data_IF_134879074650
#
_entry.id   IF_134879074650
#
_cell.length_a   1.000
_cell.length_b   1.000
_cell.length_c   1.000
_cell.angle_alpha   90.00
_cell.angle_beta   90.00
_cell.angle_gamma   90.00
#
_symmetry.space_group_name_H-M   'P 1'
#
loop_
_entity.id
_entity.type
_entity.pdbx_description
1 polymer ?
#
# COMPACT_ATOMS: atom_id res chain seq x y z
N UNK A 1 2.88 -9.32 -5.51
CA UNK A 1 3.10 -9.98 -4.21
C UNK A 1 1.84 -9.47 -3.44
N UNK A 2 1.06 -9.66 -2.74
CA UNK A 2 0.31 -9.26 -2.18
C UNK A 2 0.65 -9.13 -0.62
N UNK A 3 -0.31 -8.51 -0.03
CA UNK A 3 -0.27 -8.30 1.83
C UNK A 3 1.12 -7.95 2.18
N UNK A 4 1.64 -7.59 1.80
CA UNK A 4 3.31 -7.02 1.71
C UNK A 4 3.42 -6.06 3.28
N UNK A 5 2.61 -5.20 3.00
CA UNK A 5 2.51 -3.96 3.80
C UNK A 5 2.06 -5.02 5.61
N UNK A 6 1.51 -6.14 5.93
CA UNK A 6 1.24 -7.04 6.79
C UNK A 6 2.33 -8.28 6.89
N UNK A 7 2.75 -8.11 5.83
CA UNK A 7 4.02 -9.73 6.07
C UNK A 7 5.28 -9.64 6.05
N UNK A 8 6.15 -8.27 5.92
CA UNK A 8 7.88 -7.99 5.93
C UNK A 8 7.44 -6.75 6.51
N UNK A 9 7.90 -6.38 7.88
CA UNK A 9 8.04 -5.19 9.06
C UNK A 9 9.70 -4.89 8.05
N UNK A 10 10.89 -6.37 8.04
CA UNK A 10 11.89 -5.98 8.41
C UNK A 10 12.45 -5.20 6.81
N UNK A 11 12.94 -3.99 6.40
CA UNK A 11 12.94 -3.02 5.61
C UNK A 11 14.14 -3.95 4.68
N UNK A 12 15.16 -4.39 5.18
CA UNK A 12 16.48 -5.31 4.95
C UNK A 12 15.48 -6.08 3.22
N UNK A 13 14.38 -7.30 4.36
CA UNK A 13 14.04 -8.08 3.71
C UNK A 13 12.98 -7.69 2.71
N UNK A 14 12.43 -6.34 3.16
CA UNK A 14 11.77 -5.39 1.58
C UNK A 14 12.64 -4.96 0.33
N UNK A 15 13.17 -4.46 0.87
CA UNK A 15 14.71 -4.36 -0.03
C UNK A 15 15.07 -5.31 -1.02
N UNK A 16 15.60 -6.65 -0.16
CA UNK A 16 15.64 -7.85 -0.98
C UNK A 16 14.56 -8.60 -2.19
N UNK A 17 13.17 -8.29 -1.50
CA UNK A 17 12.35 -8.45 -2.37
C UNK A 17 12.03 -7.65 -3.56
N UNK A 18 12.11 -6.53 -3.03
CA UNK A 18 12.09 -5.45 -4.21
C UNK A 18 13.05 -5.30 -5.70
N UNK A 19 14.24 -5.86 -5.26
CA UNK A 19 14.99 -5.95 -6.14
C UNK A 19 15.30 -7.38 -7.12
N UNK A 20 14.35 -7.98 -6.63
CA UNK A 20 14.18 -9.57 -7.41
C UNK A 20 13.21 -8.93 -8.51
N UNK A 21 12.54 -7.56 -8.51
CA UNK A 21 11.47 -7.50 -10.17
C UNK A 21 10.03 -7.38 -10.00
N UNK A 22 10.02 -8.21 -8.84
CA UNK A 22 9.05 -8.72 -8.50
C UNK A 22 7.75 -7.00 -7.98
N UNK A 23 6.11 -7.22 -9.11
CA UNK A 23 5.14 -6.16 -8.40
C UNK A 23 4.95 -6.55 -6.69
N UNK A 24 5.49 -5.11 -5.70
CA UNK A 24 5.25 -5.71 -4.48
C UNK A 24 3.44 -4.81 -4.39
N UNK A 25 2.76 -5.05 -3.46
CA UNK A 25 1.20 -4.67 -3.66
C UNK A 25 1.47 -4.41 -2.48
N UNK A 26 0.97 -2.94 -2.19
CA UNK A 26 0.13 -2.59 -0.62
C UNK A 26 -1.40 -2.51 -0.29
N UNK A 27 -1.69 -3.60 -0.04
CA UNK A 27 -3.40 -3.89 -0.72
C UNK A 27 -4.15 -3.74 0.88
N UNK A 28 -3.29 -3.09 1.63
CA UNK A 28 -3.99 -3.48 3.25
C UNK A 28 -4.59 -1.66 3.95
N UNK A 29 -4.23 -1.03 2.06
CA UNK A 29 -4.86 1.02 2.72
C UNK A 29 -6.22 0.65 4.22
N UNK A 30 -6.34 1.55 4.77
CA UNK A 30 -7.57 1.71 5.84
C UNK A 30 -7.93 0.80 6.53
N UNK A 31 -7.36 -0.39 6.85
CA UNK A 31 -7.26 -1.39 7.64
C UNK A 31 -6.26 -1.45 8.75
N UNK A 32 -6.56 -1.23 9.99
CA UNK A 32 -4.99 -1.04 11.04
C UNK A 32 -5.99 -1.29 12.09
N UNK A 33 -4.81 -1.66 12.81
CA UNK A 33 -5.20 -2.70 14.30
C UNK A 33 -3.71 -2.70 14.91
N UNK A 34 -3.53 -2.59 16.29
CA UNK A 34 -2.96 -2.81 17.29
C UNK A 34 -2.46 -4.68 17.52
N UNK A 35 -3.67 -5.13 17.47
CA UNK A 35 -4.19 -6.64 17.86
C UNK A 35 -4.73 -6.99 16.65
N UNK A 36 -4.60 -7.56 15.75
CA UNK A 36 -5.88 -8.19 14.61
C UNK A 36 -6.04 -9.29 15.54
N UNK A 37 -7.45 -9.95 15.22
CA UNK A 37 -7.67 -11.24 15.75
C UNK A 37 -7.66 -12.31 15.63
N UNK A 38 -7.22 -12.36 14.14
CA UNK A 38 -6.48 -13.53 13.43
C UNK A 38 -5.10 -13.59 13.67
N UNK A 39 -4.76 -12.76 13.80
CA UNK A 39 -3.10 -12.69 14.35
C UNK A 39 -2.24 -12.05 15.05
N UNK A 40 -2.70 -12.28 16.64
CA UNK A 40 -2.89 -11.46 17.67
C UNK A 40 -1.10 -11.24 17.89
N UNK A 41 0.16 -11.90 17.55
CA UNK A 41 1.28 -11.45 17.78
C UNK A 41 2.03 -10.82 16.52
N UNK A 42 1.04 -10.04 16.21
CA UNK A 42 1.64 -8.94 15.35
C UNK A 42 0.50 -7.67 14.73
N UNK A 43 0.88 -7.03 14.03
CA UNK A 43 0.42 -5.24 13.98
C UNK A 43 -0.18 -5.24 13.05
N UNK A 44 -1.08 -4.57 12.61
CA UNK A 44 -1.56 -3.99 10.93
C UNK A 44 -1.09 -2.85 10.84
N UNK A 45 -0.15 -2.43 9.83
CA UNK A 45 0.28 -0.70 10.11
C UNK A 45 -0.72 0.26 9.79
N UNK A 46 -0.51 1.46 10.50
CA UNK A 46 -1.39 2.68 9.79
C UNK A 46 -0.56 3.36 8.99
N UNK A 47 -2.15 3.57 7.80
CA UNK A 47 -1.63 4.28 6.42
C UNK A 47 -0.42 4.98 6.43
N UNK A 48 -0.30 6.03 7.63
CA UNK A 48 1.16 6.49 7.47
C UNK A 48 2.48 6.12 7.79
N UNK A 49 2.35 4.84 8.56
CA UNK A 49 3.42 3.67 8.15
C UNK A 49 3.80 3.31 6.95
N UNK A 50 2.49 3.09 6.05
CA UNK A 50 2.15 2.11 4.90
C UNK A 50 2.85 3.19 4.14
N UNK A 51 3.00 4.65 4.17
CA UNK A 51 3.48 5.90 3.26
C UNK A 51 4.85 6.17 3.33
N UNK A 52 5.38 5.69 4.79
CA UNK A 52 6.90 5.78 5.00
C UNK A 52 7.59 4.55 4.46
N UNK A 53 6.89 3.81 4.34
CA UNK A 53 7.65 2.13 3.86
C UNK A 53 7.72 2.73 2.31
N UNK A 54 6.99 3.11 1.78
CA UNK A 54 6.54 3.73 0.32
C UNK A 54 7.77 4.33 -0.61
N UNK A 55 7.48 5.61 0.45
CA UNK A 55 8.66 6.64 -0.05
C UNK A 55 10.27 5.98 0.52
N UNK A 56 10.29 5.11 1.24
CA UNK A 56 11.76 4.11 1.62
C UNK A 56 11.99 3.72 0.08
N UNK A 57 11.37 2.38 -0.51
CA UNK A 57 11.52 2.03 -1.28
C UNK A 57 11.15 2.81 -2.67
N UNK A 58 10.86 3.80 -2.56
CA UNK A 58 10.71 4.62 -3.94
C UNK A 58 11.72 5.66 -4.12
N UNK A 59 12.72 6.09 -3.05
CA UNK A 59 14.05 6.80 -2.07
C UNK A 59 15.19 5.88 -2.82
N UNK A 60 14.92 4.12 -2.94
CA UNK A 60 15.53 3.48 -3.42
C UNK A 60 15.23 2.78 -4.86
N UNK A 61 14.39 3.18 -5.48
CA UNK A 61 14.35 3.33 -6.98
C UNK A 61 13.29 2.70 -7.72
N UNK A 62 12.71 2.02 -6.99
CA UNK A 62 11.83 0.80 -6.85
C UNK A 62 10.08 1.08 -6.98
N UNK A 63 10.09 2.89 -7.56
CA UNK A 63 8.75 3.01 -7.67
C UNK A 63 7.70 2.35 -8.71
N UNK A 64 8.45 1.79 -9.82
CA UNK A 64 7.87 1.12 -11.15
C UNK A 64 7.18 -0.55 -10.32
N UNK A 65 7.52 -0.71 -9.34
CA UNK A 65 6.74 -2.14 -8.96
C UNK A 65 6.15 -2.23 -7.47
N UNK A 66 5.96 -0.85 -7.40
CA UNK A 66 4.64 -0.67 -6.26
C UNK A 66 3.64 -0.50 -6.45
N UNK A 67 2.54 -1.17 -5.80
CA UNK A 67 0.97 -0.73 -6.44
C UNK A 67 0.23 -1.28 -5.56
N UNK A 68 -1.23 -0.32 -5.29
CA UNK A 68 -1.95 -0.19 -4.03
C UNK A 68 -3.15 -0.75 -4.13
N UNK A 69 -4.00 -1.09 -3.10
CA UNK A 69 -5.26 -1.49 -2.81
C UNK A 69 -5.57 -1.63 -1.65
N UNK A 70 -6.95 -1.79 -1.53
CA UNK A 70 -7.83 -1.85 -0.11
C UNK A 70 -7.80 -3.18 0.45
N UNK A 71 -8.11 -3.88 -0.33
CA UNK A 71 -8.36 -5.60 -0.09
C UNK A 71 -9.61 -5.66 1.18
N UNK A 72 -10.94 -4.96 0.53
CA UNK A 72 -12.34 -4.51 0.58
C UNK A 72 -12.94 -5.90 0.30
N UNK A 73 -12.22 -6.49 1.97
CA UNK A 73 -12.99 -8.51 1.69
C UNK A 73 -14.29 -8.84 2.70
N UNK A 74 -14.93 -7.74 3.99
CA UNK A 74 -15.53 -7.44 4.94
C UNK A 74 -16.55 -6.42 4.89
N UNK A 75 -17.82 -6.54 5.19
CA UNK A 75 -18.62 -5.24 5.49
C UNK A 75 -18.38 -4.16 6.12
N UNK A 76 -17.82 -4.61 7.27
CA UNK A 76 -17.44 -3.25 7.58
C UNK A 76 -16.60 -2.07 7.02
N UNK A 77 -15.76 -2.68 6.46
CA UNK A 77 -14.77 -1.69 5.82
C UNK A 77 -15.46 -1.03 4.33
N UNK A 78 -16.93 -0.95 4.46
CA UNK A 78 -17.20 -0.26 3.37
C UNK A 78 -17.96 0.85 4.14
N UNK A 79 -18.26 2.09 3.44
CA UNK A 79 -18.86 3.34 3.66
C UNK A 79 -20.24 3.03 4.63
N UNK A 80 -21.27 2.17 4.54
CA UNK A 80 -22.69 2.28 3.99
C UNK A 80 -22.10 1.33 5.68
N UNK A 81 -21.48 1.12 6.32
CA UNK A 81 -20.75 0.03 7.19
C UNK A 81 -19.86 0.85 8.53
N UNK A 82 -19.78 1.89 8.17
CA UNK A 82 -19.31 3.12 8.54
C UNK A 82 -17.60 2.94 8.52
N UNK A 83 -17.07 1.96 7.41
CA UNK A 83 -15.99 1.66 7.01
C UNK A 83 -14.90 2.69 6.61
N UNK A 84 -13.92 2.65 5.87
CA UNK A 84 -13.13 3.86 4.84
C UNK A 84 -13.30 3.65 3.41
N UNK A 85 -14.23 2.26 2.96
CA UNK A 85 -14.60 2.58 1.23
C UNK A 85 -13.80 2.36 0.71
N UNK A 86 -14.00 1.91 -0.76
CA UNK A 86 -13.44 2.22 -1.76
C UNK A 86 -12.49 3.32 -2.61
N UNK A 87 -13.36 4.57 -2.00
CA UNK A 87 -12.74 6.09 -2.58
C UNK A 87 -11.45 6.33 -1.48
N UNK A 88 -11.73 5.62 -0.08
CA UNK A 88 -10.18 5.88 0.82
C UNK A 88 -9.29 6.44 0.46
N UNK A 89 -8.28 5.65 -1.07
CA UNK A 89 -7.13 6.09 -1.52
C UNK A 89 -7.04 7.11 -2.62
N UNK A 90 -8.01 7.55 -3.28
CA UNK A 90 -7.87 8.29 -3.99
C UNK A 90 -8.06 9.25 -3.43
N UNK A 91 -8.91 10.02 -2.43
CA UNK A 91 -9.81 11.09 -1.39
C UNK A 91 -8.77 11.25 -0.45
N UNK A 92 -8.65 10.50 0.12
CA UNK A 92 -7.80 10.65 1.25
C UNK A 92 -6.03 10.23 1.41
N UNK A 93 -5.68 9.25 0.90
CA UNK A 93 -4.61 8.63 0.91
C UNK A 93 -3.43 9.42 0.14
N UNK A 94 -4.30 9.61 -1.10
CA UNK A 94 -3.08 10.72 -1.99
C UNK A 94 -2.62 11.81 -1.34
N UNK A 95 -4.04 12.06 -0.90
CA UNK A 95 -3.66 14.20 0.08
C UNK A 95 -2.88 13.74 1.06
N UNK A 96 -2.47 12.29 2.27
CA UNK A 96 -1.87 11.99 3.00
C UNK A 96 -0.30 12.25 1.94
N UNK A 97 -0.11 11.55 1.03
CA UNK A 97 1.40 11.50 0.49
C UNK A 97 1.67 12.46 0.27
N UNK A 98 0.76 13.73 -0.24
CA UNK A 98 1.29 14.58 -0.47
C UNK A 98 2.10 15.47 0.18
N UNK A 99 1.29 15.32 1.62
CA UNK A 99 1.36 16.17 2.77
C UNK A 99 3.16 15.44 3.35
N UNK A 100 2.98 13.92 3.12
CA UNK A 100 4.67 13.46 3.54
C UNK A 100 5.66 13.40 2.36
N UNK A 101 5.01 14.46 1.22
CA UNK A 101 6.41 15.05 0.45
C UNK A 101 6.44 13.84 -0.95
N UNK A 102 5.18 13.00 -1.00
CA UNK A 102 5.61 12.42 -2.48
C UNK A 102 4.64 13.44 -3.23
N UNK A 103 5.68 13.67 -5.06
CA UNK A 103 5.01 14.35 -6.02
C UNK A 103 4.16 13.82 -6.53
N UNK A 104 3.34 14.18 -7.23
CA UNK A 104 2.22 14.03 -8.18
C UNK A 104 2.58 13.05 -9.35
N UNK A 105 3.58 12.58 -9.93
CA UNK A 105 4.26 11.82 -10.44
C UNK A 105 4.35 10.70 -9.97
N UNK A 106 4.99 10.27 -8.75
CA UNK A 106 4.91 8.98 -8.03
C UNK A 106 4.03 8.48 -7.46
N UNK A 107 2.56 9.53 -7.50
CA UNK A 107 1.12 8.75 -6.56
C UNK A 107 0.81 8.45 -8.14
N UNK A 108 0.60 9.22 -9.35
CA UNK A 108 0.38 8.58 -10.86
C UNK A 108 0.79 7.34 -11.20
N UNK A 109 2.16 7.60 -10.76
CA UNK A 109 2.91 6.01 -10.89
C UNK A 109 2.40 5.16 -10.29
N UNK A 110 2.31 5.11 -9.07
CA UNK A 110 1.39 4.11 -7.84
C UNK A 110 -0.19 4.11 -8.52
N UNK A 111 -0.85 4.54 -9.25
CA UNK A 111 -2.38 4.67 -9.35
C UNK A 111 -2.49 4.65 -10.67
N UNK A 112 -1.89 4.76 -12.18
CA UNK A 112 -2.05 4.71 -12.84
C UNK A 112 -1.21 3.78 -14.11
N UNK A 113 0.01 4.39 -13.44
CA UNK A 113 1.19 3.58 -14.56
C UNK A 113 1.52 2.48 -14.29
N UNK A 114 2.11 1.76 -12.91
CA UNK A 114 1.85 0.57 -12.31
C UNK A 114 0.75 -0.35 -12.54
N UNK A 115 -0.21 -0.03 -12.53
CA UNK A 115 -1.88 -1.05 -12.74
C UNK A 115 -1.62 -0.98 -14.01
N UNK A 116 -2.03 -0.31 -14.74
CA UNK A 116 -1.88 0.13 -16.77
C UNK A 116 -0.69 -1.30 -16.83
N UNK A 117 0.22 -1.02 -16.53
CA UNK A 117 1.62 -1.99 -16.70
C UNK A 117 1.19 -3.62 -16.65
N UNK A 118 0.95 -3.41 -15.23
CA UNK A 118 0.46 -4.83 -14.67
C UNK A 118 -0.69 -5.98 -14.78
N UNK A 119 -1.52 -5.22 -15.41
CA UNK A 119 -2.94 -5.60 -15.76
C UNK A 119 -2.96 -6.06 -17.42
N UNK A 120 -2.21 -5.55 -17.98
CA UNK A 120 -1.81 -5.72 -19.51
C UNK A 120 -0.81 -6.82 -19.79
N UNK A 121 -1.39 -7.72 -20.89
CA UNK A 121 -0.33 -8.69 -21.54
C UNK A 121 0.45 -7.55 -22.37
N UNK A 122 1.79 -8.55 -22.90
CA UNK A 122 2.87 -7.74 -23.50
C UNK A 122 2.43 -8.04 -25.30
#
# INVERSE_FOLDING_TARGET
>A
MAHVDIRIYDHEILRELAATGVYIEYDTFGLESPFPPHAPDTYMPSDYQRIEQLIRLIDEGHLERLVLAHDNCTKHRLRAFGGHGFDHIPTTITAWMKRQGMSQHQIDTLLIENPRRVLTFA
#
